data_IF_898385089668
#
_entry.id   IF_898385089668
#
_cell.length_a   1.000
_cell.length_b   1.000
_cell.length_c   1.000
_cell.angle_alpha   90.00
_cell.angle_beta   90.00
_cell.angle_gamma   90.00
#
_symmetry.space_group_name_H-M   'P 1'
#
loop_
_entity.id
_entity.type
_entity.pdbx_description
1 polymer ?
#
# COMPACT_ATOMS: atom_id res chain seq x y z
N UNK A 1 12.91 -4.23 -19.04
CA UNK A 1 11.32 -4.58 -19.11
C UNK A 1 10.84 -3.07 -18.82
N UNK A 2 9.83 -2.58 -19.09
CA UNK A 2 9.36 -1.18 -18.53
C UNK A 2 8.42 -2.22 -17.17
N UNK A 3 8.91 -1.70 -16.25
CA UNK A 3 8.04 -1.46 -15.06
C UNK A 3 6.30 -1.21 -15.86
N UNK A 4 4.90 -1.83 -15.60
CA UNK A 4 3.84 -1.53 -15.98
C UNK A 4 2.77 -1.87 -14.46
N UNK A 5 2.61 -0.69 -13.56
CA UNK A 5 1.81 -0.86 -12.85
C UNK A 5 0.52 -1.13 -13.32
N UNK A 6 -0.63 -1.56 -12.81
CA UNK A 6 -1.64 -1.73 -13.00
C UNK A 6 -1.70 -0.06 -12.97
N UNK A 7 -3.22 0.54 -13.74
CA UNK A 7 -3.70 1.57 -14.22
C UNK A 7 -4.67 1.55 -13.44
N UNK A 8 -5.08 2.11 -12.42
CA UNK A 8 -5.96 2.28 -11.32
C UNK A 8 -6.80 3.86 -11.54
N UNK A 9 -6.41 5.00 -12.62
CA UNK A 9 -7.19 5.66 -13.01
C UNK A 9 -9.08 5.72 -13.75
N UNK A 10 -8.98 4.80 -14.55
CA UNK A 10 -10.38 4.39 -15.09
C UNK A 10 -11.05 3.92 -13.76
N UNK A 11 -10.91 3.11 -12.68
CA UNK A 11 -12.04 2.86 -11.42
C UNK A 11 -11.72 4.28 -10.62
N UNK A 12 -10.95 5.00 -10.80
CA UNK A 12 -11.15 6.38 -9.43
C UNK A 12 -12.08 7.18 -10.85
N UNK A 13 -12.01 7.52 -11.74
CA UNK A 13 -12.73 8.17 -12.51
C UNK A 13 -14.23 7.92 -12.30
N UNK A 14 -14.37 6.36 -12.43
CA UNK A 14 -15.63 5.37 -12.62
C UNK A 14 -16.07 5.21 -13.87
N UNK A 15 -15.10 5.09 -14.64
CA UNK A 15 -15.33 4.65 -16.05
C UNK A 15 -15.36 3.31 -16.48
N UNK A 16 -14.85 2.69 -15.36
CA UNK A 16 -15.00 0.75 -15.27
C UNK A 16 -15.08 0.60 -14.00
N UNK A 17 -15.94 -0.55 -13.57
CA UNK A 17 -15.65 -0.95 -12.18
C UNK A 17 -14.46 -1.79 -11.58
N UNK A 18 -13.92 -1.95 -10.63
CA UNK A 18 -13.02 -2.86 -9.75
C UNK A 18 -13.11 -4.10 -10.49
N UNK A 19 -14.12 -4.69 -10.49
CA UNK A 19 -14.10 -6.06 -11.55
C UNK A 19 -13.45 -6.21 -12.83
N UNK A 20 -14.44 -5.19 -13.21
CA UNK A 20 -13.43 -5.01 -14.51
C UNK A 20 -12.12 -4.70 -14.75
N UNK A 21 -11.51 -3.95 -13.83
CA UNK A 21 -10.24 -4.28 -13.98
C UNK A 21 -9.17 -5.26 -13.64
N UNK A 22 -9.81 -6.02 -13.09
CA UNK A 22 -9.14 -7.45 -12.30
C UNK A 22 -9.76 -8.44 -13.13
N UNK A 23 -10.24 -8.74 -14.13
CA UNK A 23 -11.27 -9.48 -14.66
C UNK A 23 -10.35 -10.81 -15.35
N UNK A 24 -9.22 -10.31 -15.59
CA UNK A 24 -7.99 -10.97 -16.47
C UNK A 24 -6.65 -11.24 -15.77
N UNK A 25 -6.78 -11.25 -14.64
CA UNK A 25 -5.70 -10.97 -13.75
C UNK A 25 -5.78 -12.40 -13.58
N UNK A 26 -3.88 -13.23 -13.47
CA UNK A 26 -3.77 -13.92 -13.14
C UNK A 26 -3.28 -13.87 -11.43
N UNK A 27 -2.60 -15.45 -10.45
CA UNK A 27 -1.56 -14.95 -9.88
C UNK A 27 -0.24 -14.60 -10.19
N UNK A 28 0.06 -14.91 -11.33
CA UNK A 28 1.40 -14.30 -11.82
C UNK A 28 1.43 -12.99 -11.79
N UNK A 29 0.31 -12.41 -12.56
CA UNK A 29 0.59 -10.88 -12.55
C UNK A 29 0.44 -10.24 -11.42
N UNK A 30 -0.24 -11.15 -10.07
CA UNK A 30 -0.26 -10.43 -8.96
C UNK A 30 1.51 -10.16 -8.18
N UNK A 31 1.79 -11.62 -8.44
CA UNK A 31 3.43 -11.55 -8.37
C UNK A 31 4.10 -9.96 -8.79
N UNK A 32 3.97 -10.19 -10.37
CA UNK A 32 4.75 -9.59 -10.99
C UNK A 32 3.84 -7.59 -10.34
N UNK A 33 2.70 -7.55 -10.27
CA UNK A 33 2.00 -5.94 -10.13
C UNK A 33 3.02 -6.06 -8.58
N UNK A 34 3.18 -6.84 -7.37
CA UNK A 34 3.51 -6.73 -6.19
C UNK A 34 4.55 -6.16 -6.18
N UNK A 35 6.01 -6.80 -7.38
CA UNK A 35 7.31 -6.67 -7.08
C UNK A 35 7.27 -5.07 -7.88
N UNK A 36 6.64 -4.63 -9.03
CA UNK A 36 6.63 -3.41 -9.96
C UNK A 36 6.30 -2.56 -8.34
N UNK A 37 5.31 -2.52 -7.56
CA UNK A 37 4.70 -1.92 -6.64
C UNK A 37 5.86 -1.16 -5.34
N UNK A 38 6.50 -2.46 -5.05
CA UNK A 38 7.36 -2.28 -4.09
C UNK A 38 8.44 -1.92 -4.42
N UNK A 39 9.31 -2.25 -5.83
CA UNK A 39 10.26 -1.52 -6.57
C UNK A 39 9.91 -0.21 -6.81
N UNK A 40 8.75 0.63 -7.34
CA UNK A 40 8.39 1.95 -7.58
C UNK A 40 8.69 2.75 -6.24
N UNK A 41 8.30 1.93 -4.94
CA UNK A 41 7.98 2.88 -3.75
C UNK A 41 9.82 2.40 -3.45
N UNK A 42 10.39 1.83 -3.31
CA UNK A 42 12.29 1.53 -3.09
C UNK A 42 13.05 3.07 -4.14
N UNK A 43 12.41 2.98 -6.03
CA UNK A 43 12.95 4.14 -6.18
C UNK A 43 12.90 5.46 -5.83
N UNK A 44 11.50 5.82 -5.68
CA UNK A 44 11.00 6.99 -4.88
C UNK A 44 12.33 7.50 -3.94
N UNK A 45 12.14 6.48 -2.67
CA UNK A 45 13.45 6.67 -1.63
C UNK A 45 14.74 6.68 -1.32
N UNK A 46 15.08 6.31 -3.00
CA UNK A 46 16.50 5.55 -2.93
C UNK A 46 17.67 7.29 -2.72
N UNK A 47 17.25 8.16 -2.45
CA UNK A 47 18.04 9.22 -2.80
C UNK A 47 17.44 10.06 -1.39
N UNK A 48 16.91 9.22 -0.55
CA UNK A 48 16.40 9.32 0.96
C UNK A 48 18.11 9.19 1.79
N UNK A 49 17.62 10.03 3.07
CA UNK A 49 18.42 10.03 3.85
C UNK A 49 17.52 9.95 5.47
N UNK A 50 18.08 9.35 6.34
CA UNK A 50 17.56 9.16 7.77
C UNK A 50 16.78 10.98 8.30
N UNK A 51 17.06 11.97 7.50
CA UNK A 51 16.93 13.29 8.19
C UNK A 51 15.19 13.45 7.03
N UNK A 52 14.84 12.61 5.84
CA UNK A 52 14.28 12.90 5.57
C UNK A 52 12.91 11.85 5.75
N UNK A 53 13.47 11.28 6.52
CA UNK A 53 12.43 10.10 7.35
C UNK A 53 11.38 10.31 8.26
N UNK A 54 12.23 11.35 9.09
CA UNK A 54 11.61 12.12 10.23
C UNK A 54 11.22 13.19 10.04
N UNK A 55 11.05 13.69 8.86
CA UNK A 55 10.81 15.02 8.35
C UNK A 55 9.19 15.15 8.42
N UNK A 56 8.66 16.16 9.04
CA UNK A 56 7.85 16.56 8.91
C UNK A 56 7.12 17.57 7.91
N UNK A 57 6.60 16.84 6.63
CA UNK A 57 6.11 17.87 5.83
C UNK A 57 5.13 18.95 6.22
N UNK A 58 5.07 19.88 5.41
CA UNK A 58 3.18 21.02 5.32
C UNK A 58 2.52 20.01 4.79
N UNK A 59 1.58 19.93 5.45
CA UNK A 59 0.24 18.94 4.99
C UNK A 59 -1.15 20.02 5.30
N UNK A 60 -1.42 20.73 5.15
CA UNK A 60 -2.69 21.60 5.77
C UNK A 60 -4.07 20.87 5.88
N UNK A 61 -3.89 19.88 4.57
CA UNK A 61 -4.89 19.01 4.33
C UNK A 61 -4.94 17.84 5.11
N UNK A 62 -3.88 17.42 5.65
CA UNK A 62 -4.20 16.16 7.18
C UNK A 62 -5.25 16.53 7.64
N UNK A 63 -5.96 14.62 7.67
CA UNK A 63 -6.94 14.53 8.40
C UNK A 63 -7.01 13.15 8.22
N UNK A 64 -6.35 12.38 8.91
CA UNK A 64 -6.52 10.75 9.30
C UNK A 64 -8.06 10.82 10.25
N UNK A 65 -9.41 10.05 9.66
CA UNK A 65 -9.92 9.61 10.51
C UNK A 65 -9.83 8.17 11.10
N UNK A 66 -9.20 7.88 11.22
CA UNK A 66 -8.83 6.39 11.79
C UNK A 66 -7.88 6.66 12.29
N UNK A 67 -7.07 7.94 12.85
CA UNK A 67 -6.42 8.07 13.67
C UNK A 67 -6.49 7.14 15.29
N UNK A 68 -5.61 6.55 16.00
CA UNK A 68 -6.16 6.28 17.33
C UNK A 68 -6.25 6.85 18.38
N UNK A 69 -5.22 8.59 18.29
CA UNK A 69 -5.62 9.66 19.41
C UNK A 69 -6.23 10.73 18.47
N UNK A 70 -6.94 11.33 18.83
CA UNK A 70 -7.40 12.35 18.19
C UNK A 70 -6.39 13.77 18.01
N UNK A 71 -5.58 13.69 19.18
CA UNK A 71 -4.35 14.41 18.79
C UNK A 71 -3.77 14.12 17.56
N UNK A 72 -3.77 12.85 16.99
CA UNK A 72 -2.96 12.52 15.79
C UNK A 72 -3.41 12.92 14.81
N UNK A 73 -5.24 13.13 14.82
CA UNK A 73 -5.82 13.11 13.49
C UNK A 73 -5.82 13.94 12.69
N UNK A 74 -5.08 15.24 12.74
CA UNK A 74 -4.82 16.14 12.05
C UNK A 74 -3.17 16.87 11.73
N UNK A 75 -2.43 15.56 11.89
CA UNK A 75 -0.79 15.74 11.94
C UNK A 75 -0.48 15.07 10.29
N UNK A 76 0.49 16.17 9.87
CA UNK A 76 1.25 15.18 8.69
C UNK A 76 1.77 13.97 8.75
N UNK A 77 1.84 13.48 7.70
CA UNK A 77 2.07 12.28 7.84
C UNK A 77 4.29 12.29 7.77
N UNK A 78 5.03 11.66 8.39
CA UNK A 78 5.86 11.56 7.70
C UNK A 78 6.10 10.53 6.94
N UNK A 79 7.55 10.49 6.06
CA UNK A 79 7.94 8.87 5.16
C UNK A 79 7.79 7.66 5.61
N UNK A 80 8.34 7.99 7.54
CA UNK A 80 8.43 6.46 8.34
C UNK A 80 7.09 6.21 8.02
N UNK A 81 5.97 6.98 8.54
CA UNK A 81 4.47 6.82 8.40
C UNK A 81 3.86 6.35 7.67
N UNK A 82 3.92 7.07 6.04
CA UNK A 82 3.29 6.37 4.78
C UNK A 82 3.78 4.79 4.66
N UNK A 83 5.09 4.79 4.98
CA UNK A 83 5.74 3.47 4.47
C UNK A 83 4.67 2.49 5.31
N UNK A 84 4.93 2.63 6.67
CA UNK A 84 3.99 1.65 7.85
C UNK A 84 2.93 1.23 7.83
N UNK A 85 2.21 2.38 7.07
CA UNK A 85 0.81 2.64 6.84
C UNK A 85 0.19 1.77 5.66
N UNK A 86 1.35 1.89 4.09
CA UNK A 86 1.12 1.79 3.53
C UNK A 86 0.94 -0.04 3.12
N UNK A 87 2.24 -0.28 3.89
CA UNK A 87 2.62 -1.77 4.07
C UNK A 87 1.59 -2.40 4.31
N UNK A 88 1.47 -1.92 5.69
CA UNK A 88 0.28 -2.88 6.92
C UNK A 88 -1.01 -3.32 6.18
N UNK A 89 -1.52 -1.94 5.19
CA UNK A 89 -3.22 -2.50 4.45
C UNK A 89 -2.50 -2.82 3.67
N UNK A 90 -1.51 -3.31 2.50
CA UNK A 90 -1.17 -4.31 1.22
C UNK A 90 -0.83 -5.86 2.15
N UNK A 91 -0.13 -5.80 3.10
CA UNK A 91 -0.27 -7.09 3.43
C UNK A 91 -1.90 -7.51 4.39
N UNK A 92 -2.69 -6.82 4.92
CA UNK A 92 -3.85 -6.94 5.38
C UNK A 92 -5.04 -7.57 4.22
N UNK A 93 -4.70 -7.10 3.27
CA UNK A 93 -5.33 -7.32 1.77
C UNK A 93 -4.76 -8.15 1.45
N UNK A 94 -3.74 -8.69 0.98
CA UNK A 94 -2.88 -9.74 0.92
C UNK A 94 -2.96 -10.55 1.78
N UNK A 95 -3.36 -10.96 2.95
CA UNK A 95 -3.54 -12.08 4.04
C UNK A 95 -5.14 -12.56 3.99
N UNK A 96 -6.03 -11.20 3.59
CA UNK A 96 -7.36 -12.14 3.71
C UNK A 96 -7.77 -12.13 2.70
N UNK A 97 -7.18 -12.25 0.94
CA UNK A 97 -6.94 -12.43 -0.13
C UNK A 97 -7.08 -13.82 -0.08
N UNK A 98 -5.81 -14.55 0.60
CA UNK A 98 -5.41 -15.89 0.58
C UNK A 98 -6.42 -16.58 1.51
N UNK A 99 -7.06 -16.05 2.18
CA UNK A 99 -8.11 -16.41 2.98
C UNK A 99 -9.48 -16.84 2.23
N UNK A 100 -9.89 -15.83 1.67
CA UNK A 100 -10.68 -15.53 0.09
C UNK A 100 -10.51 -16.92 -0.28
N UNK A 101 -9.37 -17.15 -1.08
CA UNK A 101 -8.79 -18.09 -2.60
C UNK A 101 -9.07 -19.95 -1.84
N UNK A 102 -8.95 -19.22 -0.65
CA UNK A 102 -9.05 -21.53 0.31
C UNK A 102 -10.58 -20.91 0.34
N UNK A 103 -11.34 -19.96 0.21
CA UNK A 103 -13.04 -20.31 0.52
C UNK A 103 -13.41 -20.11 2.04
N UNK A 104 -13.02 -19.84 2.71
CA UNK A 104 -12.97 -18.93 4.10
C UNK A 104 -13.76 -17.92 3.81
N UNK A 105 -14.91 -17.29 4.78
CA UNK A 105 -15.76 -16.48 4.72
C UNK A 105 -15.19 -14.89 5.13
N UNK A 106 -15.10 -13.89 4.36
CA UNK A 106 -14.68 -12.69 5.51
C UNK A 106 -15.11 -12.58 6.33
N UNK A 107 -14.08 -11.93 7.54
CA UNK A 107 -14.70 -12.03 8.78
C UNK A 107 -14.10 -10.65 9.07
N UNK A 108 -13.97 -9.89 8.53
CA UNK A 108 -13.43 -8.53 8.92
C UNK A 108 -12.02 -7.70 9.14
N UNK A 109 -11.33 -6.97 9.70
CA UNK A 109 -9.97 -6.76 9.43
C UNK A 109 -9.03 -7.48 10.18
N UNK A 110 -7.49 -7.73 9.49
CA UNK A 110 -6.93 -8.30 10.36
C UNK A 110 -5.37 -7.33 9.82
N UNK A 111 -5.28 -6.14 10.14
CA UNK A 111 -4.50 -4.64 10.18
C UNK A 111 -3.40 -5.28 11.06
N UNK A 112 -1.39 -5.67 11.26
CA UNK A 112 -1.12 -5.38 12.08
C UNK A 112 0.04 -3.88 11.47
N UNK A 113 0.18 -3.25 11.73
CA UNK A 113 1.07 -1.85 11.81
C UNK A 113 1.98 -1.90 12.83
N UNK A 114 3.27 -1.40 12.10
CA UNK A 114 4.46 -0.96 13.42
C UNK A 114 4.16 0.67 13.53
N UNK A 115 4.52 0.48 14.77
CA UNK A 115 3.93 2.20 15.19
C UNK A 115 5.33 2.98 14.71
N UNK A 116 4.50 4.13 14.06
CA UNK A 116 5.40 4.54 13.01
C UNK A 116 6.64 5.56 13.40
N UNK A 117 6.70 6.29 14.78
CA UNK A 117 7.54 6.44 15.87
C UNK A 117 8.44 5.66 15.85
N UNK A 118 8.66 4.91 16.12
CA UNK A 118 9.86 3.75 15.60
C UNK A 118 10.41 3.64 14.21
N UNK A 119 10.32 4.19 13.46
CA UNK A 119 11.05 4.24 11.98
C UNK A 119 11.47 5.56 11.94
N UNK A 120 12.72 5.68 12.18
CA UNK A 120 13.30 6.83 11.92
C UNK A 120 14.65 6.86 10.80
N UNK A 121 15.06 6.01 10.47
CA UNK A 121 16.42 5.79 9.44
C UNK A 121 15.63 4.90 7.83
N UNK A 122 16.37 5.38 6.83
CA UNK A 122 15.88 4.95 5.43
C UNK A 122 15.95 3.50 5.46
N UNK A 123 16.89 3.05 6.17
CA UNK A 123 17.32 1.19 6.38
C UNK A 123 15.83 0.84 6.70
N UNK A 124 15.45 1.22 7.60
CA UNK A 124 13.97 0.81 8.09
C UNK A 124 13.26 0.57 7.29
N UNK A 125 12.86 1.50 6.37
CA UNK A 125 12.04 2.18 5.36
C UNK A 125 12.05 0.69 4.44
N UNK A 126 13.34 0.75 3.76
CA UNK A 126 13.66 -0.29 2.89
C UNK A 126 13.37 -1.62 3.27
N UNK A 127 14.10 -1.87 4.51
CA UNK A 127 13.59 -3.09 5.60
C UNK A 127 11.82 -3.35 5.09
N UNK A 128 11.34 -2.33 5.52
CA UNK A 128 9.94 -2.28 5.85
C UNK A 128 8.97 -2.80 4.27
N UNK A 129 9.49 -1.90 3.58
CA UNK A 129 9.46 -2.56 1.68
C UNK A 129 9.59 -3.78 1.73
N UNK A 130 10.75 -4.54 1.67
CA UNK A 130 11.25 -5.43 1.48
C UNK A 130 10.54 -6.74 2.66
N UNK A 131 10.36 -6.65 3.38
CA UNK A 131 9.43 -7.75 4.41
C UNK A 131 8.18 -7.27 3.40
N UNK A 132 6.99 -6.27 3.85
CA UNK A 132 6.12 -6.57 3.07
C UNK A 132 6.13 -7.19 1.63
N UNK A 133 6.83 -6.91 0.79
CA UNK A 133 7.35 -7.49 -0.38
C UNK A 133 6.94 -9.57 -0.36
N UNK A 134 8.15 -9.76 0.74
CA UNK A 134 7.94 -11.06 1.13
C UNK A 134 6.45 -11.68 1.42
N UNK A 135 6.05 -10.91 2.55
CA UNK A 135 4.93 -11.05 2.68
C UNK A 135 3.69 -11.46 2.05
N UNK A 136 3.44 -10.15 0.97
CA UNK A 136 2.51 -10.43 0.34
C UNK A 136 2.72 -11.48 -1.06
N UNK A 137 4.22 -11.49 -1.35
CA UNK A 137 4.46 -12.70 -2.34
C UNK A 137 3.96 -14.41 -1.46
N UNK A 138 4.34 -14.40 -0.35
CA UNK A 138 4.07 -15.85 0.85
C UNK A 138 2.68 -15.85 0.83
N UNK A 139 1.89 -14.77 0.68
CA UNK A 139 0.14 -14.94 0.95
C UNK A 139 -0.07 -15.61 -0.40
N UNK A 140 0.57 -15.32 -1.26
CA UNK A 140 0.21 -15.70 -2.92
C UNK A 140 0.86 -17.30 -2.63
N UNK A 141 1.50 -17.51 -2.25
CA UNK A 141 1.94 -18.86 -2.31
C UNK A 141 1.22 -20.03 -1.39
N UNK A 142 0.15 -19.13 -0.80
CA UNK A 142 -1.08 -20.23 -0.01
C UNK A 142 -2.03 -20.38 -0.72
N UNK A 143 -2.52 -19.95 -1.78
CA UNK A 143 -3.37 -19.87 -2.87
C UNK A 143 -3.26 -21.38 -3.60
N UNK A 144 -4.56 -22.26 -3.55
CA UNK A 144 -4.82 -23.65 -3.83
C UNK A 144 -4.41 -22.91 -5.27
N UNK A 145 -3.86 -24.36 -6.39
CA UNK A 145 -3.76 -24.61 -7.68
C UNK A 145 -4.94 -24.26 -8.22
N UNK A 146 -5.98 -24.29 -7.81
CA UNK A 146 -8.07 -24.05 -7.91
C UNK A 146 -8.19 -23.43 -6.93
N UNK A 147 -8.38 -21.44 -6.90
CA UNK A 147 -8.59 -20.57 -6.28
C UNK A 147 -9.93 -20.76 -6.17
N UNK A 148 -10.53 -20.55 -4.76
CA UNK A 148 -12.29 -20.03 -4.64
C UNK A 148 -12.91 -18.97 -4.89
N UNK A 149 -12.58 -18.51 -6.47
CA UNK A 149 -12.97 -17.42 -6.89
C UNK A 149 -14.62 -16.57 -6.78
N UNK A 150 -14.87 -17.91 -6.68
CA UNK A 150 -16.85 -17.35 -6.27
C UNK A 150 -17.13 -17.35 -4.86
N UNK A 151 -15.79 -16.71 -3.75
CA UNK A 151 -16.21 -16.31 -3.00
C UNK A 151 -16.12 -15.43 -2.68
N UNK A 152 -17.25 -13.82 -2.68
CA UNK A 152 -17.38 -12.88 -2.59
C UNK A 152 -17.62 -12.00 -1.74
N UNK A 153 -17.14 -10.76 -1.20
CA UNK A 153 -17.31 -9.87 -0.33
C UNK A 153 -17.48 -8.79 -0.53
N UNK A 154 -17.94 -7.71 0.24
CA UNK A 154 -18.03 -5.75 0.07
C UNK A 154 -17.66 -5.55 1.40
N UNK A 155 -16.07 -5.22 0.74
CA UNK A 155 -15.18 -4.48 1.64
C UNK A 155 -15.80 -3.02 2.20
N UNK A 156 -15.78 -2.45 0.97
CA UNK A 156 -16.16 -1.04 1.30
C UNK A 156 -17.37 -1.24 -0.21
N UNK A 157 -18.37 -0.44 0.37
CA UNK A 157 -19.63 -0.19 -1.08
C UNK A 157 -18.94 0.74 -1.85
N UNK A 158 -18.07 1.58 -2.10
CA UNK A 158 -17.88 2.28 -3.10
C UNK A 158 -16.98 1.42 -4.05
N UNK A 159 -16.32 0.27 -4.19
CA UNK A 159 -15.67 -0.83 -4.73
C UNK A 159 -16.56 -2.06 -5.27
N UNK A 160 -17.43 -2.36 -4.45
CA UNK A 160 -18.46 -3.53 -4.90
C UNK A 160 -18.02 -4.60 -4.24
N UNK A 161 -18.66 -5.65 -4.63
CA UNK A 161 -18.03 -6.90 -4.17
C UNK A 161 -16.80 -7.39 -5.11
N UNK A 162 -16.05 -7.80 -4.15
CA UNK A 162 -14.90 -8.79 -4.66
C UNK A 162 -14.18 -9.99 -4.28
N UNK A 163 -14.08 -10.64 -4.81
CA UNK A 163 -13.51 -12.38 -4.76
C UNK A 163 -11.71 -12.21 -4.36
N UNK A 164 -11.00 -13.24 -4.18
CA UNK A 164 -9.49 -13.13 -3.77
C UNK A 164 -9.25 -11.57 -4.40
N UNK A 165 -8.85 -11.76 -5.59
CA UNK A 165 -8.21 -11.19 -6.68
C UNK A 165 -8.32 -10.13 -6.30
N UNK A 166 -10.01 -9.49 -6.24
CA UNK A 166 -10.17 -8.15 -6.01
C UNK A 166 -9.74 -7.12 -5.15
N UNK A 167 -9.52 -8.52 -3.75
CA UNK A 167 -9.00 -7.88 -2.57
C UNK A 167 -7.75 -7.41 -2.41
N UNK A 168 -7.05 -9.33 -3.43
CA UNK A 168 -5.55 -8.67 -3.24
C UNK A 168 -5.19 -7.17 -3.45
N UNK A 169 -6.00 -7.24 -5.04
CA UNK A 169 -5.69 -6.08 -5.75
C UNK A 169 -6.17 -4.36 -5.05
N UNK A 170 -6.81 -4.46 -4.04
CA UNK A 170 -7.23 -3.43 -2.91
C UNK A 170 -6.38 -2.75 -2.28
N UNK A 171 -5.46 -3.66 -1.97
CA UNK A 171 -3.71 -3.35 -1.39
C UNK A 171 -2.78 -2.64 -2.48
N UNK A 172 -2.72 -2.83 -3.73
CA UNK A 172 -2.22 -2.08 -4.54
C UNK A 172 -2.77 -0.81 -4.91
N UNK A 173 -4.23 -0.87 -4.94
CA UNK A 173 -4.44 0.77 -5.38
C UNK A 173 -4.18 1.18 -4.04
N UNK A 174 -4.66 0.89 -2.87
CA UNK A 174 -4.20 1.78 -1.64
C UNK A 174 -2.42 2.33 -1.89
N UNK A 175 -2.00 1.62 -2.28
CA UNK A 175 -0.06 1.50 -2.08
C UNK A 175 -0.10 3.16 -3.38
N UNK A 176 -1.02 2.75 -4.72
CA UNK A 176 -0.65 4.03 -5.30
C UNK A 176 -1.01 5.07 -5.53
N UNK A 177 -2.28 5.14 -4.43
CA UNK A 177 -3.08 6.40 -3.86
C UNK A 177 -2.08 7.35 -3.13
N UNK A 178 -0.90 6.60 -2.35
CA UNK A 178 -0.32 6.98 -1.41
C UNK A 178 1.30 7.38 -2.20
N UNK A 179 1.39 6.68 -3.65
CA UNK A 179 2.64 7.09 -4.23
C UNK A 179 3.08 8.93 -4.41
N UNK A 180 2.27 9.70 -4.78
CA UNK A 180 2.15 10.79 -4.71
C UNK A 180 2.43 11.78 -3.53
N UNK A 181 2.01 11.38 -2.20
CA UNK A 181 2.17 11.84 -0.87
C UNK A 181 3.50 11.59 -0.68
N UNK A 182 4.20 10.18 -1.21
CA UNK A 182 5.21 9.79 -0.32
C UNK A 182 6.23 10.69 -1.21
N UNK A 183 5.96 11.07 -2.89
CA UNK A 183 7.10 11.85 -3.71
C UNK A 183 6.64 13.61 -3.14
N UNK A 184 5.73 14.08 -2.63
CA UNK A 184 5.67 15.01 -1.89
C UNK A 184 6.22 15.24 -0.80
N UNK A 185 6.28 14.68 -0.08
CA UNK A 185 7.03 14.23 1.59
C UNK A 185 8.61 14.79 0.83
N UNK A 186 9.12 13.83 0.42
CA UNK A 186 10.68 13.95 -0.19
C UNK A 186 10.68 14.98 -1.30
N UNK A 187 10.34 15.64 -1.74
CA UNK A 187 10.52 16.92 -2.55
C UNK A 187 10.75 17.93 -1.25
N UNK A 188 9.72 18.15 -0.20
CA UNK A 188 9.71 19.26 0.83
C UNK A 188 11.05 18.89 1.51
N UNK A 189 11.25 17.42 2.27
CA UNK A 189 12.73 17.08 2.68
C UNK A 189 13.76 17.55 2.48
N UNK A 190 13.80 17.27 0.47
CA UNK A 190 15.22 17.35 -0.36
C UNK A 190 15.49 18.97 -0.21
N UNK A 191 13.89 20.05 -0.22
CA UNK A 191 14.15 21.40 -0.17
C UNK A 191 14.95 21.98 0.79
N UNK A 192 14.47 21.12 2.05
CA UNK A 192 14.80 21.55 3.16
C UNK A 192 15.83 21.84 3.74
N UNK A 193 16.63 20.96 3.12
CA UNK A 193 18.00 20.14 3.37
C UNK A 193 18.69 21.04 2.58
N UNK A 194 18.62 21.40 1.58
CA UNK A 194 19.21 22.50 -0.01
C UNK A 194 19.35 23.66 1.25
N UNK A 195 18.35 24.33 1.98
CA UNK A 195 18.12 25.73 2.33
C UNK A 195 18.64 25.61 4.01
N UNK A 196 19.17 24.14 4.29
CA UNK A 196 20.26 24.43 5.53
C UNK A 196 21.57 23.57 5.17
N UNK A 197 22.40 24.42 4.55
CA UNK A 197 23.64 24.02 4.55
C UNK A 197 24.53 24.08 5.61
N UNK A 198 25.44 22.49 6.00
CA UNK A 198 25.54 22.39 7.13
C UNK A 198 27.02 23.58 7.47
#
# INVERSE_FOLDING_TARGET
MKRRLLDFDPVRSREISFNELVADLTIEDLRDLTNDMIDTMLDLIAGCEDADVIFVPDDPEADDQYATDAAEQNIAWTLGHVIVHTTASSEESAALAAELARGIEYHGRSRSEVPWQTITTIEQCRHRLEESRRMRLASLEMWPDKPYLNNWHMPYRFVGELNAIGNFVTGLFHDDGHLAQISNIIEQAQAARTLQPQ
#
